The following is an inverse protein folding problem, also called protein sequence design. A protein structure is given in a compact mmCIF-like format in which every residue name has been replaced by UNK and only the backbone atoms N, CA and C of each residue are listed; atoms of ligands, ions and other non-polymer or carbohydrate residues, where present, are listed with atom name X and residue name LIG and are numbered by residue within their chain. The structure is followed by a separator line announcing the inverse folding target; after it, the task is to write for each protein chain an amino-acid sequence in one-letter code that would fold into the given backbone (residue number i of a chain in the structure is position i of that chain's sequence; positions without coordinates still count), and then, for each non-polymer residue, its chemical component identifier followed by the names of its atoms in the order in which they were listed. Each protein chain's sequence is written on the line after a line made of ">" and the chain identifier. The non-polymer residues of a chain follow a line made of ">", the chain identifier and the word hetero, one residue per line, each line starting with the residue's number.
data_IF_852613127319
#
_entry.id   IF_852613127319
#
_cell.length_a   1.000
_cell.length_b   1.000
_cell.length_c   1.000
_cell.angle_alpha   90.00
_cell.angle_beta   90.00
_cell.angle_gamma   90.00
#
_symmetry.space_group_name_H-M   'P 1'
#
loop_
_entity.id
_entity.type
_entity.pdbx_description
1 polymer ?
#
# COMPACT_ATOMS: atom_id res chain seq x y z
N UNK A 1 -8.21 -16.47 -21.26
CA UNK A 1 -8.88 -17.20 -19.81
C UNK A 1 -10.26 -16.58 -19.83
N UNK A 2 -11.12 -17.21 -19.85
CA UNK A 2 -12.24 -16.78 -18.73
C UNK A 2 -11.96 -16.34 -17.27
N UNK A 3 -13.28 -15.08 -17.69
CA UNK A 3 -12.58 -14.72 -16.27
C UNK A 3 -12.89 -15.81 -14.84
N UNK A 4 -12.89 -15.31 -13.72
CA UNK A 4 -12.55 -16.09 -12.56
C UNK A 4 -14.12 -16.13 -12.27
N UNK A 5 -14.51 -17.85 -12.11
CA UNK A 5 -16.19 -17.91 -11.69
C UNK A 5 -16.58 -17.40 -10.41
N UNK A 6 -15.38 -17.18 -8.64
CA UNK A 6 -16.05 -16.86 -7.81
C UNK A 6 -15.72 -14.97 -7.74
N UNK A 7 -16.86 -14.97 -6.63
CA UNK A 7 -16.65 -13.63 -5.74
C UNK A 7 -15.33 -13.00 -5.27
N UNK A 8 -14.99 -11.90 -5.96
CA UNK A 8 -13.77 -11.19 -5.03
C UNK A 8 -14.31 -10.24 -4.57
N UNK A 9 -13.90 -10.55 -3.00
CA UNK A 9 -13.93 -8.96 -1.91
C UNK A 9 -12.98 -8.38 -2.04
N UNK A 10 -13.08 -6.78 -1.68
CA UNK A 10 -11.90 -5.73 -1.59
C UNK A 10 -12.06 -5.11 -0.17
N UNK A 11 -11.23 -4.65 0.20
CA UNK A 11 -11.06 -4.00 1.61
C UNK A 11 -10.35 -3.10 1.15
N UNK A 12 -10.96 -1.63 1.66
CA UNK A 12 -10.44 -0.35 1.72
C UNK A 12 -10.29 -0.04 -0.01
N UNK A 13 -11.90 -0.62 -0.19
CA UNK A 13 -12.16 -0.24 -2.17
C UNK A 13 -12.59 1.19 -1.95
N UNK A 14 -12.76 2.08 -1.09
CA UNK A 14 -13.15 3.42 -1.11
C UNK A 14 -11.15 4.34 -0.69
N UNK A 15 -10.43 3.78 -0.52
CA UNK A 15 -9.10 3.83 -0.66
C UNK A 15 -8.04 4.17 -1.86
N UNK A 16 -7.07 4.56 -2.40
CA UNK A 16 -6.09 5.02 -3.25
C UNK A 16 -5.59 3.36 -3.61
N UNK A 17 -5.41 2.54 -3.33
CA UNK A 17 -5.01 1.00 -3.98
C UNK A 17 -6.54 0.35 -4.27
N UNK A 18 -7.33 -0.28 -3.27
CA UNK A 18 -8.27 -0.55 -3.43
C UNK A 18 -9.69 -0.53 -4.15
N UNK A 19 -9.61 0.95 -4.46
CA UNK A 19 -10.53 1.18 -5.41
C UNK A 19 -9.86 1.05 -7.07
N UNK A 20 -8.41 1.67 -7.10
CA UNK A 20 -7.93 0.72 -8.08
C UNK A 20 -8.23 -0.51 -8.67
N UNK A 21 -7.72 -1.00 -7.92
CA UNK A 21 -7.71 -2.48 -7.95
C UNK A 21 -9.36 -3.23 -7.75
N UNK A 22 -10.43 -2.39 -7.64
CA UNK A 22 -11.74 -3.11 -8.05
C UNK A 22 -12.22 -2.41 -9.15
N UNK A 23 -11.30 -0.86 -9.58
CA UNK A 23 -12.25 -0.42 -11.08
C UNK A 23 -11.00 -1.56 -12.18
N UNK A 24 -10.40 -1.57 -11.70
CA UNK A 24 -9.48 -2.68 -12.74
C UNK A 24 -10.04 -4.38 -12.91
N UNK A 25 -10.69 -5.19 -11.72
CA UNK A 25 -11.39 -6.13 -11.65
C UNK A 25 -12.85 -6.28 -12.31
N UNK A 26 -13.22 -4.49 -11.79
CA UNK A 26 -14.84 -5.11 -12.65
C UNK A 26 -15.00 -4.40 -14.13
N UNK A 27 -14.14 -3.63 -14.82
CA UNK A 27 -13.63 -3.54 -16.07
C UNK A 27 -13.24 -4.99 -17.09
N UNK A 28 -13.17 -6.31 -16.16
CA UNK A 28 -12.95 -7.18 -16.55
C UNK A 28 -14.17 -8.46 -16.18
N UNK A 29 -15.55 -7.73 -15.48
CA UNK A 29 -16.59 -8.29 -15.39
C UNK A 29 -16.58 -9.31 -13.87
N UNK A 30 -15.73 -9.42 -13.13
CA UNK A 30 -15.51 -10.06 -11.95
C UNK A 30 -16.35 -9.64 -11.30
N UNK A 31 -17.27 -10.75 -10.86
CA UNK A 31 -18.28 -10.33 -9.31
C UNK A 31 -17.06 -9.98 -8.05
N UNK A 32 -17.66 -8.66 -7.88
CA UNK A 32 -16.99 -7.98 -6.46
C UNK A 32 -18.26 -7.81 -5.57
N UNK A 33 -17.43 -8.21 -3.78
CA UNK A 33 -17.88 -7.50 -3.26
C UNK A 33 -16.84 -6.07 -2.67
N UNK A 34 -17.32 -5.10 -2.34
CA UNK A 34 -16.63 -4.04 -2.07
C UNK A 34 -16.33 -3.83 -0.35
N UNK A 35 -15.71 -3.57 0.46
CA UNK A 35 -15.05 -3.60 1.54
C UNK A 35 -14.85 -2.41 2.15
N UNK A 36 -15.63 -1.21 3.02
CA UNK A 36 -15.27 -0.33 3.74
C UNK A 36 -15.98 0.16 4.85
N UNK A 37 -14.65 1.05 6.01
CA UNK A 37 -15.27 1.76 7.05
C UNK A 37 -16.91 2.78 6.70
N UNK A 38 -16.68 3.15 5.58
CA UNK A 38 -17.59 4.04 4.94
C UNK A 38 -18.21 3.69 3.67
N UNK A 39 -19.36 3.28 3.40
CA UNK A 39 -19.87 3.03 2.54
C UNK A 39 -20.01 4.01 1.35
N UNK A 40 -20.56 5.19 1.79
CA UNK A 40 -20.32 6.30 0.82
C UNK A 40 -18.93 6.57 -0.03
N UNK A 41 -18.10 5.74 0.37
CA UNK A 41 -16.58 6.51 -0.22
C UNK A 41 -16.56 5.34 -1.17
N UNK A 42 -17.09 4.12 -1.14
CA UNK A 42 -17.23 3.14 -2.13
C UNK A 42 -17.48 3.57 -3.43
N UNK A 43 -16.32 3.19 -4.27
CA UNK A 43 -16.85 3.14 -5.91
C UNK A 43 -17.89 2.70 -6.30
N UNK A 44 -19.26 3.25 -6.79
CA UNK A 44 -20.14 2.64 -7.97
C UNK A 44 -19.33 1.87 -9.17
N UNK A 45 -19.56 0.77 -9.21
CA UNK A 45 -18.92 0.05 -10.25
C UNK A 45 -20.04 -1.19 -10.23
N UNK A 46 -20.51 -1.29 -11.97
CA UNK A 46 -21.10 -2.39 -12.23
C UNK A 46 -21.21 -3.50 -11.99
N UNK A 47 -22.21 -4.07 -11.53
CA UNK A 47 -21.88 -5.52 -11.04
C UNK A 47 -21.51 -5.75 -9.42
N UNK A 48 -21.00 -4.89 -8.59
CA UNK A 48 -20.17 -4.84 -7.91
C UNK A 48 -21.05 -4.99 -6.47
N UNK A 49 -21.40 -5.59 -5.65
CA UNK A 49 -22.17 -5.15 -3.95
C UNK A 49 -21.04 -4.73 -3.31
N UNK A 50 -21.77 -3.29 -2.67
CA UNK A 50 -21.38 -2.84 -1.83
C UNK A 50 -21.65 -3.13 -0.74
N UNK A 51 -20.75 -3.92 0.40
CA UNK A 51 -20.96 -4.79 2.16
C UNK A 51 -21.47 -3.19 2.45
N UNK A 52 -22.23 -3.59 3.62
CA UNK A 52 -22.73 -2.93 5.43
C UNK A 52 -20.99 -2.68 5.59
N UNK A 53 -21.01 -1.19 6.31
CA UNK A 53 -19.66 -0.86 6.67
C UNK A 53 -19.50 -2.19 8.09
N UNK A 54 -17.76 -2.11 7.70
CA UNK A 54 -17.14 -3.51 8.24
C UNK A 54 -15.74 -2.34 9.07
N UNK A 55 -15.58 -2.84 10.00
CA UNK A 55 -14.65 -2.11 10.74
C UNK A 55 -13.22 -3.29 10.49
N UNK A 56 -11.86 -3.41 10.68
CA UNK A 56 -11.31 -4.68 10.29
C UNK A 56 -11.00 -5.25 12.28
N UNK A 57 -11.28 -4.53 12.97
CA UNK A 57 -11.81 -5.09 14.51
C UNK A 57 -13.09 -5.82 14.57
N UNK A 58 -13.55 -5.26 13.93
CA UNK A 58 -15.50 -6.17 14.00
C UNK A 58 -15.36 -7.39 12.87
N UNK A 59 -15.51 -8.65 13.73
CA UNK A 59 -15.05 -9.66 13.28
C UNK A 59 -16.37 -9.95 12.33
N UNK A 60 -17.50 -9.65 13.12
CA UNK A 60 -18.66 -10.10 13.08
C UNK A 60 -19.58 -9.18 11.74
N UNK A 61 -19.06 -7.79 11.80
CA UNK A 61 -19.68 -7.17 11.06
C UNK A 61 -18.66 -7.41 9.34
N UNK A 62 -17.12 -8.05 9.50
CA UNK A 62 -16.65 -8.46 8.30
C UNK A 62 -17.22 -9.40 7.97
N UNK A 63 -17.00 -11.01 8.77
CA UNK A 63 -17.73 -11.90 8.14
C UNK A 63 -18.91 -11.58 7.24
N UNK A 64 -20.10 -11.07 7.84
CA UNK A 64 -21.23 -10.91 7.22
C UNK A 64 -20.64 -9.86 6.22
N UNK A 65 -20.17 -9.00 5.66
CA UNK A 65 -19.63 -8.32 4.50
C UNK A 65 -19.27 -9.26 3.15
N UNK A 66 -18.10 -10.25 3.94
CA UNK A 66 -17.72 -11.37 3.18
C UNK A 66 -18.34 -12.47 2.70
N UNK A 67 -20.01 -12.27 2.89
CA UNK A 67 -20.73 -13.30 2.66
C UNK A 67 -20.85 -13.86 0.88
N UNK A 68 -20.46 -15.31 0.85
CA UNK A 68 -20.62 -15.77 -0.65
C UNK A 68 -19.13 -15.04 -1.53
N UNK A 69 -18.33 -14.53 -0.27
CA UNK A 69 -16.78 -14.15 -1.29
C UNK A 69 -15.56 -15.79 -0.97
N UNK A 70 -15.26 -16.02 -2.50
CA UNK A 70 -14.31 -16.93 -2.42
C UNK A 70 -12.48 -16.42 -2.06
N UNK A 71 -12.71 -15.33 -2.38
CA UNK A 71 -11.24 -15.42 -2.19
C UNK A 71 -11.46 -13.16 -2.26
N UNK A 72 -10.39 -13.07 -1.71
CA UNK A 72 -9.92 -11.29 -0.92
C UNK A 72 -9.20 -10.45 -0.92
N UNK A 73 -9.38 -9.61 -1.68
CA UNK A 73 -8.26 -8.74 -1.95
C UNK A 73 -7.87 -7.93 -0.22
N UNK A 74 -7.20 -8.50 0.49
CA UNK A 74 -6.87 -7.75 1.50
C UNK A 74 -5.76 -6.46 1.70
N UNK A 75 -6.32 -5.87 1.73
CA UNK A 75 -5.66 -3.96 1.68
C UNK A 75 -5.23 -4.04 2.44
N UNK A 76 -4.03 -3.70 3.33
CA UNK A 76 -3.67 -3.75 4.90
C UNK A 76 -4.69 -2.37 5.45
N UNK A 77 -5.01 -2.85 6.94
CA UNK A 77 -5.74 -1.57 7.41
C UNK A 77 -4.98 -0.18 7.98
N UNK A 78 -5.56 0.59 8.30
CA UNK A 78 -5.09 2.30 8.50
C UNK A 78 -3.83 2.01 10.05
N UNK A 79 -3.20 2.64 9.58
CA UNK A 79 -2.60 2.89 10.80
C UNK A 79 -3.23 3.21 12.41
N UNK A 80 -2.45 1.90 13.07
CA UNK A 80 -3.37 1.55 14.74
C UNK A 80 -2.09 0.85 15.63
N UNK A 81 -2.36 1.62 16.46
CA UNK A 81 -1.41 0.55 17.64
C UNK A 81 -2.05 -0.62 17.97
N UNK A 82 -2.81 -1.93 17.16
CA UNK A 82 -3.34 -2.90 17.05
C UNK A 82 -3.84 -3.13 15.49
N UNK A 83 -2.56 -2.81 14.70
CA UNK A 83 -3.11 -2.92 13.22
C UNK A 83 -2.99 -4.21 12.87
N UNK A 84 -1.72 -4.81 13.84
CA UNK A 84 -1.87 -6.58 13.54
C UNK A 84 -3.00 -7.43 14.07
N UNK A 85 -3.60 -7.02 15.40
CA UNK A 85 -5.09 -7.26 16.23
C UNK A 85 -5.96 -7.39 14.80
N UNK A 86 -6.10 -6.15 14.40
CA UNK A 86 -7.32 -5.92 13.52
C UNK A 86 -6.51 -6.84 12.08
N UNK A 87 -5.76 -7.11 12.03
CA UNK A 87 -5.76 -7.89 10.84
C UNK A 87 -5.95 -9.56 10.88
N UNK A 88 -5.55 -9.74 12.08
CA UNK A 88 -5.87 -11.51 12.31
C UNK A 88 -7.47 -11.24 12.78
N UNK A 89 -8.30 -10.14 13.49
CA UNK A 89 -9.79 -10.41 13.60
C UNK A 89 -10.38 -10.03 11.66
N UNK A 90 -9.71 -9.72 11.02
CA UNK A 90 -10.43 -9.38 9.74
C UNK A 90 -9.77 -10.80 9.07
N UNK A 91 -8.82 -11.48 9.22
CA UNK A 91 -8.60 -12.79 8.65
C UNK A 91 -9.31 -14.33 9.26
N UNK A 92 -9.71 -13.44 10.55
CA UNK A 92 -10.72 -14.90 11.27
C UNK A 92 -11.70 -14.90 10.45
N UNK A 93 -12.55 -13.59 10.23
CA UNK A 93 -13.36 -13.14 9.88
C UNK A 93 -13.91 -13.99 8.48
N UNK A 94 -12.61 -13.90 7.80
CA UNK A 94 -12.28 -13.95 6.31
C UNK A 94 -12.59 -15.68 6.09
N UNK A 95 -11.47 -16.03 6.89
CA UNK A 95 -12.10 -17.60 6.93
C UNK A 95 -13.29 -18.40 7.48
N UNK A 96 -14.04 -17.33 8.72
CA UNK A 96 -15.06 -18.13 9.15
C UNK A 96 -16.26 -17.80 8.03
N UNK A 97 -15.96 -16.78 6.85
CA UNK A 97 -16.96 -16.36 5.62
C UNK A 97 -16.82 -17.64 4.99
N UNK A 98 -16.31 -18.41 4.88
CA UNK A 98 -15.25 -19.76 3.68
C UNK A 98 -15.03 -18.99 2.71
N UNK A 99 -13.77 -17.85 3.07
CA UNK A 99 -12.91 -17.25 1.70
C UNK A 99 -11.54 -18.37 2.03
N UNK A 100 -11.58 -19.11 0.85
CA UNK A 100 -10.13 -19.95 0.91
C UNK A 100 -9.18 -19.21 0.42
N UNK A 101 -8.83 -17.88 0.13
CA UNK A 101 -7.58 -17.72 -1.25
C UNK A 101 -7.72 -16.08 -0.49
N UNK A 102 -6.60 -15.61 -0.34
CA UNK A 102 -6.25 -14.03 0.60
C UNK A 102 -4.99 -13.51 -0.49
N UNK A 103 -5.66 -12.57 -0.94
CA UNK A 103 -3.99 -11.59 -1.96
C UNK A 103 -3.88 -10.43 -0.88
N UNK A 104 -3.08 -10.27 -0.20
CA UNK A 104 -2.18 -9.21 0.87
C UNK A 104 -1.55 -8.43 0.85
N UNK A 105 -1.85 -7.33 0.49
CA UNK A 105 -1.13 -5.89 0.29
C UNK A 105 -0.23 -5.76 1.67
N UNK A 106 1.14 -6.27 1.47
CA UNK A 106 2.03 -6.09 2.23
C UNK A 106 2.95 -5.08 2.54
N UNK A 107 4.29 -4.90 2.57
CA UNK A 107 5.10 -4.17 2.71
C UNK A 107 6.25 -4.83 2.33
N UNK A 108 7.43 -3.78 1.58
CA UNK A 108 8.93 -4.16 1.46
C UNK A 108 9.62 -4.02 2.81
N UNK A 109 10.33 -5.46 3.00
CA UNK A 109 11.13 -5.45 4.33
C UNK A 109 10.24 -6.05 5.40
N UNK A 110 9.18 -6.59 4.99
CA UNK A 110 8.66 -7.61 6.39
C UNK A 110 9.32 -7.99 6.74
N UNK A 111 9.68 -7.48 8.18
CA UNK A 111 10.87 -8.49 8.83
C UNK A 111 10.05 -8.72 10.64
N UNK A 112 10.45 -9.80 11.12
CA UNK A 112 10.57 -9.01 12.66
C UNK A 112 11.30 -8.17 13.44
N UNK A 113 12.17 -7.87 12.80
CA UNK A 113 13.62 -6.93 13.19
C UNK A 113 13.56 -5.41 12.26
N UNK A 114 12.70 -5.29 11.44
CA UNK A 114 12.41 -4.13 10.42
C UNK A 114 12.47 -3.07 11.38
N UNK A 115 13.69 -2.32 10.57
CA UNK A 115 13.56 -0.61 10.91
C UNK A 115 12.32 -0.04 11.16
N UNK A 116 11.24 -0.04 10.18
CA UNK A 116 10.22 0.52 9.98
C UNK A 116 9.37 -0.37 10.65
N UNK A 117 8.48 0.32 11.60
CA UNK A 117 7.90 0.09 12.90
C UNK A 117 6.51 -0.81 11.75
N UNK A 118 5.91 0.12 11.34
CA UNK A 118 4.87 -0.99 10.67
C UNK A 118 5.21 -2.04 9.20
N UNK A 119 6.60 -2.18 8.85
CA UNK A 119 6.70 -2.91 8.51
C UNK A 119 6.75 -4.71 9.33
N UNK A 120 6.89 -4.48 10.50
CA UNK A 120 6.96 -5.41 11.28
C UNK A 120 5.63 -5.75 11.50
N UNK A 121 4.15 -5.21 11.79
CA UNK A 121 2.84 -5.62 11.40
C UNK A 121 2.73 -6.33 10.24
N UNK A 122 3.12 -5.92 9.34
CA UNK A 122 3.16 -6.62 8.13
C UNK A 122 3.44 -7.93 8.06
N UNK A 123 4.83 -8.45 8.61
CA UNK A 123 5.22 -9.35 8.77
C UNK A 123 4.79 -10.28 9.75
N UNK A 124 4.08 -9.82 11.03
CA UNK A 124 2.88 -10.89 11.85
C UNK A 124 1.52 -10.86 11.27
N UNK A 125 1.21 -9.94 10.10
CA UNK A 125 0.15 -10.75 9.45
C UNK A 125 0.35 -11.76 8.70
N UNK A 126 1.47 -11.72 7.62
CA UNK A 126 2.14 -12.50 6.94
C UNK A 126 2.37 -14.12 7.70
N UNK A 127 2.47 -13.93 8.80
CA UNK A 127 2.96 -15.03 9.63
C UNK A 127 1.76 -15.51 9.97
N UNK A 128 0.59 -14.77 10.64
CA UNK A 128 -0.70 -15.17 10.48
C UNK A 128 -1.01 -16.08 9.43
N UNK A 129 -1.28 -15.67 8.39
CA UNK A 129 -2.00 -15.92 6.96
C UNK A 129 -1.11 -17.24 6.48
N UNK A 130 0.21 -17.34 6.56
CA UNK A 130 1.11 -18.59 6.77
C UNK A 130 0.64 -19.48 8.04
N UNK A 131 0.60 -19.39 9.16
CA UNK A 131 -0.19 -20.55 9.34
C UNK A 131 -1.39 -21.08 9.67
N UNK A 132 -2.25 -20.48 8.94
CA UNK A 132 -3.83 -21.19 8.40
C UNK A 132 -3.53 -22.21 7.12
N UNK A 133 -3.60 -23.09 7.49
CA UNK A 133 -2.72 -24.20 6.99
C UNK A 133 -3.98 -24.92 5.69
N UNK A 134 -5.43 -23.87 5.39
CA UNK A 134 -5.91 -24.10 4.50
C UNK A 134 -6.33 -23.10 3.39
N UNK A 135 -5.27 -21.22 3.65
CA UNK A 135 -5.69 -20.35 2.76
C UNK A 135 -4.70 -20.86 2.29
N UNK A 136 -5.03 -20.49 0.53
CA UNK A 136 -4.37 -20.15 -0.42
C UNK A 136 -4.15 -18.44 -0.39
N UNK A 137 -2.60 -18.38 0.02
CA UNK A 137 -2.17 -16.70 0.00
C UNK A 137 -0.98 -16.63 -1.23
N UNK A 138 -1.13 -14.81 -1.05
CA UNK A 138 -0.27 -13.93 -2.14
C UNK A 138 0.37 -13.14 -1.31
N UNK A 139 1.70 -12.47 -1.26
CA UNK A 139 1.79 -11.34 -0.36
C UNK A 139 2.21 -10.37 -1.77
N UNK A 140 2.12 -9.08 -1.67
CA UNK A 140 2.32 -7.77 -2.89
C UNK A 140 2.78 -7.11 -1.25
N UNK A 141 4.20 -6.89 -1.74
CA UNK A 141 5.09 -6.02 -0.55
C UNK A 141 5.32 -4.86 -1.43
N UNK A 142 4.51 -4.07 -1.36
CA UNK A 142 4.82 -2.94 -1.71
C UNK A 142 5.75 -1.72 -1.01
N UNK A 143 6.29 -0.87 -2.00
CA UNK A 143 6.99 0.38 -1.39
C UNK A 143 6.56 1.30 -1.34
N UNK A 144 7.27 2.34 -0.87
CA UNK A 144 6.71 3.65 -0.55
C UNK A 144 5.79 3.94 -1.81
N UNK A 145 4.71 5.22 -1.68
CA UNK A 145 4.12 5.22 -2.85
C UNK A 145 4.89 6.85 -3.73
N UNK A 146 4.91 7.01 -4.59
CA UNK A 146 5.18 8.33 -5.27
C UNK A 146 4.63 9.32 -5.29
N UNK A 147 3.55 9.37 -4.52
CA UNK A 147 2.75 10.29 -4.70
C UNK A 147 2.88 10.42 -3.06
N UNK A 148 3.69 10.30 -2.09
CA UNK A 148 4.06 10.57 -0.68
C UNK A 148 5.07 11.65 -0.92
N UNK A 149 6.24 11.96 -2.40
CA UNK A 149 7.69 12.10 -2.36
C UNK A 149 7.13 13.89 -2.11
N UNK A 150 5.76 14.10 -3.12
CA UNK A 150 5.58 15.57 -3.35
C UNK A 150 4.80 16.11 -1.84
N UNK A 151 3.81 14.93 -1.25
CA UNK A 151 3.00 15.52 -0.40
C UNK A 151 3.69 15.90 1.37
N UNK A 152 4.96 15.07 0.80
CA UNK A 152 6.02 15.27 2.09
C UNK A 152 6.75 16.24 2.26
N UNK A 153 6.62 17.06 0.89
CA UNK A 153 7.53 18.72 0.80
C UNK A 153 6.72 19.52 1.27
N UNK A 154 7.40 20.65 2.41
CA UNK A 154 7.22 21.57 2.91
C UNK A 154 6.99 22.71 1.82
N UNK A 155 5.88 23.58 2.22
CA UNK A 155 5.72 24.45 1.12
C UNK A 155 7.02 25.84 1.08
N UNK A 156 8.11 25.60 1.95
CA UNK A 156 8.98 25.88 2.20
C UNK A 156 10.29 25.23 1.22
N UNK A 157 9.66 24.29 0.42
CA UNK A 157 10.20 23.80 -0.54
C UNK A 157 11.47 22.58 -0.23
N UNK A 158 11.24 22.31 1.19
CA UNK A 158 12.05 21.62 2.20
C UNK A 158 11.64 20.03 2.00
N UNK A 159 12.16 18.93 1.56
CA UNK A 159 11.57 17.67 1.77
C UNK A 159 12.44 16.86 3.54
N UNK A 160 12.34 16.78 4.27
CA UNK A 160 12.46 16.67 5.05
C UNK A 160 12.44 15.29 5.95
N UNK A 161 14.00 14.43 6.69
CA UNK A 161 13.78 13.90 7.17
C UNK A 161 15.14 12.85 7.59
N UNK A 162 14.99 11.86 8.14
CA UNK A 162 16.49 11.05 8.99
C UNK A 162 17.00 9.88 8.09
N UNK A 163 16.45 9.82 6.43
CA UNK A 163 16.99 9.17 5.75
C UNK A 163 18.55 9.07 4.92
N UNK A 164 18.81 9.73 5.14
CA UNK A 164 20.60 10.41 4.73
C UNK A 164 20.39 10.21 3.28
N UNK A 165 22.09 8.86 2.81
CA UNK A 165 21.72 8.85 1.26
C UNK A 165 21.23 7.74 1.10
N UNK A 166 20.24 7.19 1.93
CA UNK A 166 19.56 5.71 1.36
C UNK A 166 18.75 6.09 0.30
N UNK A 167 18.43 5.14 -0.24
CA UNK A 167 17.91 4.75 -1.38
C UNK A 167 16.09 4.03 -1.15
N UNK A 168 15.41 4.65 -1.88
CA UNK A 168 13.72 4.04 -1.91
C UNK A 168 13.60 3.69 -3.07
N UNK A 169 13.22 2.50 -4.11
CA UNK A 169 12.55 2.09 -4.98
C UNK A 169 11.19 2.23 -5.02
N UNK A 170 10.42 3.92 -4.71
CA UNK A 170 9.09 3.97 -4.34
C UNK A 170 8.21 3.72 -5.81
N UNK A 171 7.04 3.31 -5.58
CA UNK A 171 6.34 2.86 -6.54
C UNK A 171 4.71 3.68 -6.56
N UNK A 172 4.38 3.88 -8.17
CA UNK A 172 3.22 4.22 -7.72
C UNK A 172 1.78 3.35 -7.56
N UNK A 173 1.21 3.91 -7.08
CA UNK A 173 -0.40 3.37 -6.43
C UNK A 173 -1.00 2.35 -8.27
N UNK A 174 -0.76 2.74 -8.94
CA UNK A 174 -1.08 2.51 -10.48
C UNK A 174 -0.94 1.19 -10.41
N UNK A 175 0.77 1.15 -10.69
CA UNK A 175 1.74 -0.07 -10.48
C UNK A 175 1.13 -1.36 -9.76
N UNK A 176 0.83 -0.87 -8.29
CA UNK A 176 0.80 -1.75 -7.39
C UNK A 176 -0.64 -2.84 -8.00
N UNK A 177 -1.83 -1.56 -8.05
CA UNK A 177 -3.38 -2.09 -8.62
C UNK A 177 -3.28 -2.65 -9.57
N UNK A 178 -2.47 -2.57 -10.82
CA UNK A 178 -1.92 -3.38 -12.05
C UNK A 178 -1.45 -4.62 -12.00
N UNK A 179 -0.59 -4.56 -10.43
CA UNK A 179 0.16 -6.08 -10.11
C UNK A 179 -1.29 -6.46 -9.37
N UNK A 180 -1.83 -6.45 -8.54
CA UNK A 180 -2.85 -7.14 -7.53
C UNK A 180 -4.01 -8.01 -8.57
N UNK A 181 -4.06 -6.83 -9.73
CA UNK A 181 -5.13 -7.30 -10.83
C UNK A 181 -4.54 -8.39 -11.15
N UNK A 182 -3.83 -8.39 -12.31
CA UNK A 182 -3.04 -9.39 -12.46
C UNK A 182 -2.94 -10.66 -11.49
N UNK A 183 -2.64 -10.76 -10.25
CA UNK A 183 -2.26 -11.68 -9.59
C UNK A 183 -3.83 -12.63 -9.22
N UNK A 184 -4.92 -11.45 -9.16
CA UNK A 184 -6.44 -11.64 -8.99
C UNK A 184 -7.09 -12.27 -9.79
N UNK A 185 -7.19 -12.21 -11.37
CA UNK A 185 -6.94 -12.49 -12.70
C UNK A 185 -6.69 -13.92 -12.62
N UNK A 186 -5.63 -13.89 -12.18
CA UNK A 186 -4.66 -15.38 -12.42
C UNK A 186 -4.81 -16.44 -11.58
N UNK A 187 -5.90 -16.63 -11.31
CA UNK A 187 -6.67 -18.25 -9.83
C UNK A 187 -5.38 -18.99 -9.52
N UNK A 188 -4.99 -19.61 -8.72
CA UNK A 188 -4.17 -20.55 -8.66
C UNK A 188 -2.39 -20.55 -9.01
N UNK A 189 -2.48 -19.56 -9.91
CA UNK A 189 -1.10 -18.85 -10.39
C UNK A 189 0.07 -17.87 -9.65
N UNK A 190 -0.23 -18.11 -8.74
CA UNK A 190 0.54 -16.85 -7.75
C UNK A 190 0.15 -17.25 -6.43
N UNK A 191 -0.50 -18.57 -5.92
CA UNK A 191 -0.51 -18.90 -4.78
C UNK A 191 0.85 -19.48 -4.32
N UNK A 192 1.34 -19.06 -2.72
CA UNK A 192 2.19 -19.46 -2.12
C UNK A 192 3.26 -18.47 -2.69
N UNK A 193 3.32 -17.26 -3.51
CA UNK A 193 4.25 -16.72 -3.78
C UNK A 193 3.95 -15.22 -2.98
N UNK A 194 5.79 -14.66 -2.96
CA UNK A 194 5.67 -13.23 -2.29
C UNK A 194 6.61 -12.63 -3.10
N UNK A 195 5.95 -11.46 -3.42
CA UNK A 195 6.34 -10.06 -4.73
C UNK A 195 6.49 -9.14 -4.01
N UNK A 196 8.07 -8.75 -3.93
CA UNK A 196 8.14 -7.23 -3.87
C UNK A 196 7.53 -6.68 -4.91
N UNK A 197 6.79 -5.24 -4.53
CA UNK A 197 5.92 -4.01 -5.71
C UNK A 197 6.98 -3.09 -5.68
N UNK A 198 7.49 -2.53 -6.35
CA UNK A 198 8.75 -1.45 -6.61
C UNK A 198 8.67 -0.71 -7.97
N UNK A 199 9.14 0.17 -7.73
CA UNK A 199 8.92 1.13 -9.09
C UNK A 199 10.48 0.75 -9.33
N UNK A 200 10.78 1.05 -10.64
CA UNK A 200 11.93 0.64 -12.20
C UNK A 200 13.38 1.20 -11.69
N UNK A 201 12.99 1.87 -10.60
CA UNK A 201 14.38 2.89 -10.18
C UNK A 201 14.33 2.96 -8.20
N UNK A 202 15.50 3.35 -7.94
CA UNK A 202 15.83 3.13 -6.26
C UNK A 202 16.54 5.20 -6.53
N UNK A 203 15.98 6.00 -5.71
CA UNK A 203 16.52 7.16 -5.57
C UNK A 203 16.57 7.57 -4.28
N UNK A 204 17.56 8.74 -4.29
CA UNK A 204 17.77 9.02 -2.79
C UNK A 204 16.89 10.30 -2.41
N UNK A 205 16.43 10.88 -1.49
CA UNK A 205 15.21 11.68 -1.02
C UNK A 205 16.22 13.26 -1.80
N UNK A 206 17.38 13.49 -2.24
CA UNK A 206 18.08 14.21 -2.46
C UNK A 206 17.47 14.37 -4.73
N UNK A 207 17.75 13.43 -4.75
CA UNK A 207 17.16 13.21 -6.11
C UNK A 207 15.99 13.50 -6.33
N UNK A 208 15.20 12.91 -5.58
CA UNK A 208 13.80 13.00 -5.43
C UNK A 208 13.78 14.91 -5.48
N UNK A 209 14.15 15.75 -4.65
CA UNK A 209 14.05 17.09 -4.62
C UNK A 209 14.22 17.79 -5.42
N UNK A 210 15.25 17.24 -6.90
CA UNK A 210 15.81 17.69 -7.87
C UNK A 210 14.66 17.56 -9.05
N UNK A 211 14.21 16.18 -8.99
CA UNK A 211 13.15 16.23 -9.94
C UNK A 211 11.67 17.13 -9.61
N UNK A 212 11.29 16.96 -7.61
CA UNK A 212 10.34 18.11 -7.97
C UNK A 212 10.79 19.26 -8.10
N UNK A 213 12.11 19.86 -8.50
CA UNK A 213 12.71 21.44 -8.49
C UNK A 213 12.20 21.45 -9.93
N UNK A 214 12.52 20.60 -10.69
CA UNK A 214 12.71 20.06 -12.26
C UNK A 214 11.05 20.61 -12.93
N UNK A 215 10.41 19.81 -12.47
CA UNK A 215 8.66 20.06 -12.51
C UNK A 215 8.09 20.84 -11.68
N UNK A 216 8.49 21.65 -10.85
CA UNK A 216 7.56 22.68 -10.27
C UNK A 216 8.83 24.09 -10.91
N UNK A 217 9.80 24.37 -11.41
CA UNK A 217 10.41 25.23 -11.41
C UNK A 217 10.79 25.94 -10.38
N UNK A 218 10.82 25.17 -8.87
CA UNK A 218 11.30 26.33 -8.08
C UNK A 218 12.23 25.31 -7.37
N UNK A 219 13.08 25.97 -6.37
CA UNK A 219 14.59 25.44 -5.83
C UNK A 219 13.49 24.70 -4.38
N UNK A 220 13.64 23.10 -4.48
CA UNK A 220 13.03 22.51 -4.00
C UNK A 220 14.70 21.65 -3.39
N UNK A 221 14.74 21.28 -1.87
CA UNK A 221 15.99 20.78 -1.63
C UNK A 221 15.65 19.16 -0.14
N UNK A 222 16.41 18.29 0.03
CA UNK A 222 16.22 17.60 0.79
C UNK A 222 17.11 18.46 1.72
N UNK A 223 16.65 18.24 2.93
CA UNK A 223 17.19 18.66 4.23
C UNK A 223 17.48 17.15 5.54
N UNK A 224 18.35 16.61 5.36
CA UNK A 224 18.49 15.33 6.36
C UNK A 224 18.30 15.98 7.69
N UNK A 225 17.30 15.25 8.30
CA UNK A 225 17.33 15.32 10.16
C UNK A 225 18.45 14.69 10.29
N UNK A 226 18.65 14.55 11.56
CA UNK A 226 18.61 13.55 12.74
C UNK A 226 17.71 12.95 13.12
N UNK A 227 17.85 12.02 13.82
CA UNK A 227 16.49 11.28 14.55
C UNK A 227 16.05 12.54 15.38
N UNK A 228 16.40 12.81 16.76
CA UNK A 228 16.15 13.88 17.58
C UNK A 228 15.14 15.32 16.87
N UNK A 229 15.95 15.76 15.91
CA UNK A 229 15.46 17.03 14.76
C UNK A 229 13.98 16.30 14.06
N UNK A 230 13.89 15.00 13.54
CA UNK A 230 12.58 14.18 12.96
C UNK A 230 11.89 14.41 14.16
N UNK A 231 11.64 13.95 15.28
CA UNK A 231 10.69 13.65 16.26
C UNK A 231 10.32 15.13 16.91
N UNK A 232 11.02 16.08 16.97
CA UNK A 232 10.78 17.12 17.20
C UNK A 232 10.15 17.71 15.93
N UNK A 233 10.33 18.18 14.55
CA UNK A 233 9.51 18.92 13.32
C UNK A 233 8.70 17.80 13.55
N UNK A 234 8.05 16.68 14.11
CA UNK A 234 6.62 15.95 14.07
C UNK A 234 6.00 16.16 15.08
N UNK A 235 6.37 16.12 16.43
CA UNK A 235 5.74 17.15 17.63
C UNK A 235 4.38 17.67 17.53
N UNK A 236 5.08 18.81 16.48
CA UNK A 236 3.13 19.40 16.73
C UNK A 236 2.55 19.23 15.68
N UNK A 237 2.63 17.79 14.76
CA UNK A 237 1.32 17.26 14.41
C UNK A 237 0.11 16.86 15.37
N UNK A 238 0.43 16.57 16.78
CA UNK A 238 -0.63 16.05 17.92
C UNK A 238 -0.79 14.74 17.37
N UNK A 239 -0.12 14.04 16.66
CA UNK A 239 0.00 12.75 16.58
C UNK A 239 0.48 12.18 18.00
N UNK A 240 0.19 10.70 17.85
CA UNK A 240 0.60 10.09 19.57
C UNK A 240 2.00 9.51 18.86
N UNK A 241 2.61 9.30 20.02
CA UNK A 241 4.14 8.52 19.89
C UNK A 241 4.12 7.47 19.02
N UNK A 242 3.71 6.51 18.71
CA UNK A 242 3.66 5.13 17.96
C UNK A 242 3.58 5.55 16.88
N UNK A 243 2.74 6.27 16.39
CA UNK A 243 2.53 6.90 15.19
C UNK A 243 3.80 7.80 14.47
N UNK A 244 4.11 9.07 15.55
CA UNK A 244 5.63 9.57 14.79
C UNK A 244 6.91 8.54 14.78
N UNK A 245 6.84 7.69 16.04
CA UNK A 245 7.95 6.55 15.77
C UNK A 245 7.75 5.84 14.39
N UNK A 246 6.27 5.45 13.95
CA UNK A 246 6.17 4.90 12.60
C UNK A 246 7.00 6.04 11.46
N UNK A 247 6.39 7.09 11.57
CA UNK A 247 6.98 8.00 10.51
C UNK A 247 8.17 8.30 10.63
N UNK A 248 8.74 8.46 11.84
CA UNK A 248 10.26 8.81 11.84
C UNK A 248 11.17 7.20 11.09
N UNK A 249 10.86 5.96 11.58
CA UNK A 249 11.62 5.04 11.23
C UNK A 249 11.07 4.45 10.02
N UNK A 250 10.21 4.81 9.69
CA UNK A 250 10.06 4.58 7.56
C UNK A 250 11.13 5.51 7.08
N UNK A 251 11.65 6.09 7.23
CA UNK A 251 13.18 7.31 6.91
C UNK A 251 14.38 6.31 7.51
N UNK A 252 14.59 6.31 8.15
CA UNK A 252 15.86 5.69 9.34
C UNK A 252 15.64 3.93 8.41
N UNK A 253 14.32 3.21 7.75
CA UNK A 253 14.84 2.43 7.06
C UNK A 253 15.24 2.50 5.68
N UNK A 254 15.15 3.63 4.85
CA UNK A 254 15.47 3.89 3.68
C UNK A 254 17.01 4.43 3.95
N UNK A 255 17.48 5.08 5.28
CA UNK A 255 18.81 5.18 5.83
C UNK A 255 19.49 4.13 6.01
N UNK A 256 19.15 2.97 6.08
CA UNK A 256 19.97 1.57 6.47
C UNK A 256 19.65 0.77 5.06
N UNK A 257 19.42 0.80 4.28
CA UNK A 257 18.99 0.49 2.75
C UNK A 257 17.77 -0.82 2.57
N UNK A 258 17.09 -0.42 3.20
CA UNK A 258 16.14 -1.66 3.76
C UNK A 258 14.92 -1.50 2.49
N UNK A 259 14.94 -0.25 1.85
CA UNK A 259 14.20 0.04 0.90
C UNK A 259 14.50 0.46 -0.53
N UNK A 260 15.68 0.42 -0.73
CA UNK A 260 16.37 0.57 -2.03
C UNK A 260 16.50 -0.67 -3.22
N UNK A 261 16.19 -1.76 -2.86
CA UNK A 261 16.09 -2.56 -3.69
C UNK A 261 15.18 -2.62 -4.73
N UNK A 262 15.42 -2.70 -6.04
CA UNK A 262 14.83 -2.70 -7.45
C UNK A 262 13.93 -3.89 -7.52
N UNK A 263 12.54 -4.42 -7.79
CA UNK A 263 12.46 -5.65 -8.10
C UNK A 263 11.34 -5.73 -10.07
N UNK A 264 11.37 -6.57 -10.28
CA UNK A 264 10.45 -6.46 -11.71
C UNK A 264 9.58 -7.49 -12.20
N UNK A 265 8.97 -7.06 -10.60
CA UNK A 265 7.41 -7.54 -10.21
C UNK A 265 6.30 -6.59 -11.25
N UNK A 266 6.44 -5.56 -11.52
CA UNK A 266 5.55 -4.81 -12.29
C UNK A 266 5.76 -5.41 -13.61
N UNK A 267 6.65 -4.95 -14.02
CA UNK A 267 7.21 -5.27 -15.29
C UNK A 267 6.62 -6.93 -15.89
N UNK A 268 6.93 -7.97 -15.28
CA UNK A 268 6.90 -9.20 -15.14
C UNK A 268 5.30 -9.90 -15.27
N UNK A 269 4.29 -9.41 -14.39
CA UNK A 269 2.97 -9.51 -13.96
C UNK A 269 2.10 -8.56 -15.11
N UNK A 270 2.01 -7.51 -15.43
CA UNK A 270 1.58 -6.77 -15.72
C UNK A 270 2.09 -6.36 -17.52
N UNK A 271 3.71 -6.47 -17.78
CA UNK A 271 4.07 -6.76 -19.16
C UNK A 271 4.37 -4.88 -19.68
N UNK A 272 4.02 -3.59 -18.49
CA UNK A 272 4.22 -2.48 -18.93
C UNK A 272 5.63 -1.92 -17.64
N UNK A 273 6.19 -1.14 -17.92
CA UNK A 273 7.58 -0.65 -17.18
C UNK A 273 6.84 0.14 -15.76
N UNK A 274 7.16 0.20 -14.86
CA UNK A 274 6.97 0.99 -13.88
C UNK A 274 6.91 2.23 -14.21
N UNK A 275 6.06 3.14 -13.36
CA UNK A 275 5.73 4.62 -13.45
C UNK A 275 7.55 5.02 -13.07
N UNK A 276 7.47 5.75 -13.23
CA UNK A 276 9.03 6.75 -12.71
C UNK A 276 8.15 8.20 -12.08
N UNK A 277 9.46 8.24 -10.73
CA UNK A 277 8.99 9.24 -10.34
C UNK A 277 8.61 10.77 -11.44
N UNK A 278 9.26 10.95 -12.18
CA UNK A 278 8.94 12.37 -13.36
C UNK A 278 7.84 12.13 -14.09
N UNK A 279 7.34 10.81 -14.33
CA UNK A 279 6.52 10.60 -15.44
C UNK A 279 5.22 10.47 -14.12
N UNK A 280 5.12 10.17 -13.22
CA UNK A 280 4.07 10.15 -11.89
C UNK A 280 3.77 11.68 -11.70
N UNK A 281 4.85 12.67 -11.64
CA UNK A 281 4.53 14.31 -11.48
C UNK A 281 4.06 14.90 -12.36
N UNK A 282 4.16 14.22 -13.99
CA UNK A 282 3.98 14.73 -15.04
C UNK A 282 2.08 14.60 -15.30
N UNK A 283 1.77 13.26 -14.89
CA UNK A 283 0.59 12.92 -14.90
C UNK A 283 -0.57 13.08 -13.61
N UNK A 284 -0.05 13.93 -12.67
CA UNK A 284 -0.48 13.88 -11.53
C UNK A 284 -0.06 15.56 -10.96
N UNK A 285 -0.22 16.85 -11.84
CA UNK A 285 0.75 17.92 -11.41
C UNK A 285 -0.19 18.33 -11.01
N UNK A 286 -1.80 18.08 -10.29
CA UNK A 286 -2.31 18.25 -8.98
C UNK A 286 -1.62 17.98 -7.47
N UNK A 287 -0.70 16.91 -7.79
CA UNK A 287 0.21 16.74 -6.38
C UNK A 287 1.77 17.59 -6.08
N UNK A 288 1.63 18.77 -7.17
CA UNK A 288 2.34 20.10 -6.78
C UNK A 288 1.73 20.98 -6.36
N UNK A 289 0.16 21.35 -6.56
CA UNK A 289 -0.49 22.62 -6.17
C UNK A 289 0.02 23.15 -5.04
N UNK A 290 0.76 22.52 -3.60
CA UNK A 290 0.74 23.77 -2.70
C UNK A 290 2.31 23.71 -2.75
N UNK A 291 2.80 23.43 -3.65
CA UNK A 291 4.60 23.76 -3.76
C UNK A 291 4.57 24.73 -5.09
N UNK A 292 3.33 25.20 -5.88
CA UNK A 292 3.45 26.03 -7.55
C UNK A 292 2.75 27.03 -6.88
N UNK A 293 1.36 27.06 -5.61
CA UNK A 293 1.37 28.15 -5.10
C UNK A 293 1.70 29.20 -4.18
#
# INVERSE_FOLDING_TARGET
>A
MSAPTGVIAVTGAGGRVGGRVARRLADKGVPLRLLGRDPARLPDLPGAVKAAPAAYGDGEAVRAALDGADTLFLVSAHESPDRAGEHRTAVDAAVAAGVHRIVYLSFQGAAPDATFTFARDHWHTEQYLRAHGGLECTFLRDNWYLAGIPAMTGRDGVLRGPAGNGRVAAVAHDDVADVAAAVLLAPGAHDGMTYDVTGGEAFTLAEAAEELSRATGRTIRYLPETRDEAYASRSGFGAPEWQVAGWVTSYEAIARGELGAVSDTVRRLTGHAPMTLRDYLVEHPGSLAHLTD
#
